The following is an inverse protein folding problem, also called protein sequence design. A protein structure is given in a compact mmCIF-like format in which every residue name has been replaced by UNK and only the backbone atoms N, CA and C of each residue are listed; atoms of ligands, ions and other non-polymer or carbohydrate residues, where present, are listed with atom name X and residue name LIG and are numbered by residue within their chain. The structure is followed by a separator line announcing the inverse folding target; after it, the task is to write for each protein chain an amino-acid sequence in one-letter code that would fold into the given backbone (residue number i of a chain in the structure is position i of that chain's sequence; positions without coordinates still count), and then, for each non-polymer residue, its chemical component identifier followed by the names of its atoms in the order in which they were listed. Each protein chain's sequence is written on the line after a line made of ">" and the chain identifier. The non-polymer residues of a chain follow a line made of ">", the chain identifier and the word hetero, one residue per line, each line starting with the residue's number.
data_IF_454529090547
#
_entry.id   IF_454529090547
#
_cell.length_a   1.000
_cell.length_b   1.000
_cell.length_c   1.000
_cell.angle_alpha   90.00
_cell.angle_beta   90.00
_cell.angle_gamma   90.00
#
_symmetry.space_group_name_H-M   'P 1'
#
loop_
_entity.id
_entity.type
_entity.pdbx_description
1 polymer ?
#
# COMPACT_ATOMS: atom_id res chain seq x y z
N UNK A 1 15.23 -20.14 30.09
CA UNK A 1 15.41 -20.69 28.58
C UNK A 1 13.99 -20.65 28.45
N UNK A 2 12.97 -21.39 28.50
CA UNK A 2 11.95 -21.16 27.76
C UNK A 2 10.94 -19.91 27.70
N UNK A 3 11.08 -19.17 29.08
CA UNK A 3 10.88 -17.50 29.17
C UNK A 3 11.09 -17.16 27.84
N UNK A 4 12.63 -16.90 27.61
CA UNK A 4 13.69 -15.66 27.00
C UNK A 4 12.90 -16.12 25.69
N UNK A 5 13.01 -17.82 25.38
CA UNK A 5 12.53 -18.27 23.90
C UNK A 5 11.20 -17.52 23.29
N UNK A 6 10.04 -18.03 24.51
CA UNK A 6 8.92 -17.16 24.28
C UNK A 6 8.77 -15.49 23.93
N UNK A 7 9.70 -15.35 24.95
CA UNK A 7 9.99 -13.61 24.77
C UNK A 7 10.64 -13.18 22.92
N UNK A 8 11.70 -13.52 22.91
CA UNK A 8 11.74 -14.24 21.30
C UNK A 8 10.92 -13.68 20.65
N UNK A 9 10.03 -15.10 20.50
CA UNK A 9 9.32 -15.03 18.94
C UNK A 9 8.28 -13.97 19.27
N UNK A 10 8.19 -13.82 20.62
CA UNK A 10 6.90 -12.39 20.39
C UNK A 10 7.28 -11.64 19.91
N UNK A 11 8.59 -11.22 20.34
CA UNK A 11 9.78 -9.90 19.60
C UNK A 11 9.14 -9.79 18.28
N UNK A 12 9.75 -10.86 17.39
CA UNK A 12 9.28 -11.30 16.00
C UNK A 12 8.25 -11.57 15.84
N UNK A 13 7.00 -11.31 16.21
CA UNK A 13 5.89 -11.75 15.62
C UNK A 13 5.07 -10.16 15.44
N UNK A 14 5.75 -9.57 16.58
CA UNK A 14 5.72 -7.98 16.76
C UNK A 14 6.14 -7.42 15.73
N UNK A 15 7.58 -7.77 15.21
CA UNK A 15 7.91 -7.19 14.11
C UNK A 15 7.47 -7.59 12.78
N UNK A 16 6.79 -8.58 12.47
CA UNK A 16 6.29 -9.04 11.53
C UNK A 16 5.08 -8.30 11.35
N UNK A 17 4.14 -8.57 12.28
CA UNK A 17 2.96 -7.72 12.39
C UNK A 17 2.72 -6.45 11.65
N UNK A 18 3.90 -5.38 12.24
CA UNK A 18 4.13 -3.97 12.19
C UNK A 18 4.74 -4.03 10.72
N UNK A 19 5.32 -4.63 9.81
CA UNK A 19 5.81 -4.57 8.21
C UNK A 19 4.13 -5.03 8.12
N UNK A 20 3.96 -6.11 8.04
CA UNK A 20 2.47 -6.20 7.66
C UNK A 20 1.66 -5.22 6.93
N UNK A 21 1.46 -4.50 8.70
CA UNK A 21 0.69 -3.00 8.75
C UNK A 21 1.46 -1.88 8.04
N UNK A 22 2.70 -1.77 7.80
CA UNK A 22 3.28 -0.58 6.79
C UNK A 22 3.11 -1.26 5.39
N UNK A 23 3.40 -2.04 4.91
CA UNK A 23 2.99 -2.85 3.86
C UNK A 23 1.80 -2.45 3.54
N UNK A 24 0.48 -2.52 4.07
CA UNK A 24 -0.79 -2.49 3.71
C UNK A 24 -0.81 -0.84 3.81
N UNK A 25 -0.73 -0.09 4.83
CA UNK A 25 -0.57 1.56 4.62
C UNK A 25 -0.02 1.73 3.31
N UNK A 26 1.49 1.32 3.08
CA UNK A 26 2.17 1.77 1.91
C UNK A 26 0.95 1.41 0.71
N UNK A 27 0.44 0.21 0.81
CA UNK A 27 -0.41 -0.22 -0.54
C UNK A 27 -1.22 1.27 -1.01
N UNK A 28 -2.17 0.97 0.19
CA UNK A 28 -3.30 2.21 0.13
C UNK A 28 -2.68 3.45 0.10
N UNK A 29 -1.65 4.07 0.23
CA UNK A 29 -0.98 4.94 0.37
C UNK A 29 -0.60 5.50 -1.16
N UNK A 30 0.08 4.30 -1.89
CA UNK A 30 0.72 4.21 -3.37
C UNK A 30 -0.52 4.90 -4.26
N UNK A 31 -1.85 4.09 -3.90
CA UNK A 31 -3.00 4.22 -4.71
C UNK A 31 -3.21 5.61 -4.71
N UNK A 32 -3.03 6.21 -4.09
CA UNK A 32 -3.52 8.05 -3.89
C UNK A 32 -2.31 8.35 -4.03
N UNK A 33 -1.41 8.61 -3.99
CA UNK A 33 -0.12 9.32 -4.20
C UNK A 33 0.66 9.29 -5.79
N UNK A 34 0.36 7.95 -6.34
CA UNK A 34 0.90 7.84 -7.77
C UNK A 34 0.25 8.60 -8.61
N UNK A 35 -1.36 8.83 -8.85
CA UNK A 35 -1.90 9.90 -9.48
C UNK A 35 -1.54 11.35 -8.85
N UNK A 36 -1.66 11.34 -7.70
CA UNK A 36 -1.50 12.85 -7.52
C UNK A 36 0.50 13.33 -8.10
N UNK A 37 1.31 12.42 -7.92
CA UNK A 37 2.48 12.27 -8.30
C UNK A 37 2.41 12.74 -9.79
N UNK A 38 1.36 12.14 -10.44
CA UNK A 38 1.76 11.82 -12.24
C UNK A 38 1.12 13.44 -12.55
N UNK A 39 0.32 13.99 -11.60
CA UNK A 39 0.08 15.66 -11.88
C UNK A 39 0.94 16.38 -12.04
N UNK A 40 1.51 16.58 -10.78
CA UNK A 40 2.95 16.82 -10.66
C UNK A 40 4.01 16.80 -11.78
N UNK A 41 4.31 15.82 -12.04
CA UNK A 41 5.06 15.41 -12.96
C UNK A 41 4.86 15.51 -14.48
N UNK A 42 3.28 15.36 -14.61
CA UNK A 42 2.87 16.22 -15.97
C UNK A 42 2.68 18.11 -16.13
N UNK A 43 2.66 18.35 -14.92
CA UNK A 43 2.87 19.83 -14.58
C UNK A 43 4.36 20.48 -14.91
N UNK A 44 4.89 19.82 -14.22
CA UNK A 44 6.19 19.92 -14.66
C UNK A 44 7.04 20.16 -15.81
N UNK A 45 6.29 18.96 -16.72
CA UNK A 45 6.78 18.61 -17.92
C UNK A 45 6.56 19.83 -18.81
N UNK A 46 4.78 20.21 -18.26
CA UNK A 46 4.18 21.25 -19.29
C UNK A 46 5.29 22.46 -18.63
N UNK A 47 5.35 22.71 -17.68
CA UNK A 47 6.20 23.73 -17.40
C UNK A 47 7.97 24.45 -18.06
N UNK A 48 8.90 22.45 -18.60
CA UNK A 48 9.64 22.75 -19.41
C UNK A 48 9.54 23.51 -20.63
N UNK A 49 7.74 23.43 -21.11
CA UNK A 49 7.48 24.31 -22.57
C UNK A 49 7.14 25.14 -21.92
N UNK A 50 7.56 26.30 -21.31
CA UNK A 50 7.20 27.25 -20.82
C UNK A 50 5.62 28.07 -20.53
N UNK A 51 4.52 26.73 -20.43
CA UNK A 51 3.26 26.81 -19.39
C UNK A 51 3.57 26.96 -17.94
N UNK A 52 3.10 28.63 -17.77
CA UNK A 52 2.53 28.49 -16.31
C UNK A 52 2.20 27.08 -15.57
N UNK A 53 2.46 27.30 -14.02
CA UNK A 53 2.00 25.96 -13.45
C UNK A 53 0.86 26.05 -13.10
N UNK A 54 0.06 27.05 -13.33
CA UNK A 54 -1.50 27.16 -12.97
C UNK A 54 -2.13 26.39 -14.30
N UNK A 55 -1.82 27.17 -15.88
CA UNK A 55 -2.45 26.80 -16.98
C UNK A 55 -1.88 25.19 -16.91
N UNK A 56 -0.42 25.03 -16.77
CA UNK A 56 -0.44 23.54 -16.81
C UNK A 56 -1.30 23.00 -15.80
N UNK A 57 -1.42 22.67 -14.58
CA UNK A 57 -2.17 21.72 -13.81
C UNK A 57 -3.76 21.75 -14.20
N UNK A 58 -4.26 23.02 -15.01
CA UNK A 58 -5.69 23.21 -15.48
C UNK A 58 -5.59 22.08 -16.37
N UNK A 59 -4.68 21.81 -16.73
CA UNK A 59 -4.62 20.29 -18.02
C UNK A 59 -4.17 19.10 -17.69
N UNK A 60 -3.45 19.33 -16.69
CA UNK A 60 -2.53 18.10 -15.95
C UNK A 60 -4.42 17.15 -15.14
N UNK A 61 -4.49 18.07 -14.30
CA UNK A 61 -5.43 17.69 -13.36
C UNK A 61 -7.01 17.02 -14.46
N UNK A 62 -7.36 17.37 -15.05
CA UNK A 62 -8.49 16.27 -16.35
C UNK A 62 -7.63 15.54 -16.76
N UNK A 63 -6.64 15.44 -17.06
CA UNK A 63 -6.09 14.41 -17.90
C UNK A 63 -5.63 13.04 -17.45
N UNK A 64 -5.14 13.59 -16.06
CA UNK A 64 -5.16 12.34 -15.22
C UNK A 64 -6.40 12.08 -14.20
N UNK A 65 -7.68 12.57 -14.14
CA UNK A 65 -8.79 12.43 -13.77
C UNK A 65 -9.32 11.61 -14.60
N UNK A 66 -9.15 11.67 -16.30
CA UNK A 66 -9.76 11.11 -17.03
C UNK A 66 -8.78 9.69 -16.98
N UNK A 67 -7.56 9.65 -16.85
CA UNK A 67 -6.78 8.65 -16.63
C UNK A 67 -7.50 7.11 -14.86
N UNK A 68 -8.07 7.97 -14.59
CA UNK A 68 -8.40 7.49 -12.92
C UNK A 68 -9.78 6.87 -13.49
N UNK A 69 -10.92 7.38 -14.08
CA UNK A 69 -11.86 6.91 -14.94
C UNK A 69 -11.76 6.22 -15.76
N UNK A 70 -10.76 5.85 -16.70
CA UNK A 70 -10.99 4.46 -17.20
C UNK A 70 -10.23 3.40 -16.17
N UNK A 71 -9.87 3.94 -15.46
CA UNK A 71 -9.21 2.38 -14.15
C UNK A 71 -10.70 2.16 -13.75
N UNK A 72 -11.61 3.25 -13.27
CA UNK A 72 -12.71 2.73 -12.38
C UNK A 72 -13.61 2.42 -13.57
N UNK A 73 -14.14 2.53 -14.83
CA UNK A 73 -14.34 1.39 -15.38
C UNK A 73 -14.03 0.57 -16.57
N UNK A 74 -12.85 0.08 -15.58
CA UNK A 74 -12.31 -1.38 -16.25
C UNK A 74 -13.27 -2.36 -15.52
N UNK A 75 -13.63 -3.44 -15.99
CA UNK A 75 -14.22 -4.13 -15.36
C UNK A 75 -13.38 -5.18 -14.43
N UNK A 76 -13.72 -5.05 -13.34
CA UNK A 76 -12.88 -6.43 -12.73
C UNK A 76 -11.33 -5.80 -11.66
N UNK A 77 -11.22 -4.55 -12.77
CA UNK A 77 -9.29 -3.91 -12.54
C UNK A 77 -9.88 -3.42 -11.01
N UNK A 78 -10.98 -2.28 -10.43
CA UNK A 78 -11.20 -2.02 -9.00
C UNK A 78 -11.29 -2.86 -8.34
N UNK A 79 -11.76 -3.60 -8.20
CA UNK A 79 -12.04 -4.95 -7.54
C UNK A 79 -10.93 -5.67 -7.27
N UNK A 80 -10.35 -6.39 -8.39
CA UNK A 80 -8.90 -6.84 -8.01
C UNK A 80 -7.71 -6.29 -6.61
N UNK A 81 -8.17 -4.46 -7.19
CA UNK A 81 -6.96 -3.76 -6.27
C UNK A 81 -7.58 -4.20 -4.68
N UNK A 82 -8.73 -3.69 -4.67
CA UNK A 82 -9.45 -3.94 -3.04
C UNK A 82 -9.14 -5.20 -2.64
N UNK A 83 -9.68 -6.02 -3.68
CA UNK A 83 -9.18 -7.66 -3.16
C UNK A 83 -7.75 -7.76 -2.94
N UNK A 84 -6.76 -7.61 -3.32
CA UNK A 84 -5.43 -7.84 -3.27
C UNK A 84 -4.67 -6.81 -1.66
N UNK A 85 -5.51 -5.95 -1.58
CA UNK A 85 -5.55 -5.07 -0.05
C UNK A 85 -6.11 -5.86 0.64
N UNK A 86 -7.18 -6.33 0.49
CA UNK A 86 -7.57 -7.30 1.62
C UNK A 86 -6.81 -8.46 1.77
N UNK A 87 -6.30 -9.33 0.67
CA UNK A 87 -5.42 -10.67 1.01
C UNK A 87 -3.92 -10.29 1.45
N UNK A 88 -3.38 -8.78 1.42
CA UNK A 88 -2.20 -8.38 2.37
C UNK A 88 -2.63 -8.62 3.89
N UNK A 89 -4.00 -7.77 4.05
CA UNK A 89 -4.48 -8.02 5.53
C UNK A 89 -4.49 -9.40 6.33
N UNK A 90 -4.90 -10.34 4.81
CA UNK A 90 -5.32 -11.81 5.53
C UNK A 90 -3.57 -12.46 6.01
N UNK A 91 -3.26 -12.31 4.53
CA UNK A 91 -1.77 -12.81 4.89
C UNK A 91 -1.10 -12.14 6.05
N UNK A 92 -1.38 -11.47 6.41
CA UNK A 92 -0.53 -10.49 8.01
C UNK A 92 -1.13 -11.47 9.13
N UNK A 93 -2.54 -11.45 8.92
CA UNK A 93 -3.24 -12.46 10.03
C UNK A 93 -2.68 -13.36 9.99
N UNK A 94 -2.78 -14.43 8.99
CA UNK A 94 -1.72 -15.79 9.25
C UNK A 94 -0.67 -16.30 9.66
N UNK A 95 -0.13 -15.28 9.11
CA UNK A 95 1.65 -15.08 9.75
C UNK A 95 1.57 -14.75 11.48
N UNK A 96 0.65 -13.92 11.45
CA UNK A 96 0.82 -13.73 13.14
C UNK A 96 0.09 -14.80 14.30
N UNK A 97 -0.95 -15.64 13.48
CA UNK A 97 -1.23 -16.89 13.94
C UNK A 97 -0.44 -17.81 14.00
N UNK A 98 0.23 -18.30 12.68
CA UNK A 98 1.35 -19.43 12.56
C UNK A 98 2.34 -18.90 13.80
N UNK A 99 2.95 -17.61 13.92
CA UNK A 99 3.57 -17.20 15.44
C UNK A 99 3.43 -17.50 16.50
N UNK A 100 1.73 -17.98 16.40
CA UNK A 100 1.00 -18.35 17.80
C UNK A 100 1.72 -19.82 18.49
N UNK A 101 1.25 -20.68 16.91
CA UNK A 101 1.70 -22.19 17.38
C UNK A 101 3.47 -22.03 17.00
N UNK A 102 4.03 -21.10 17.05
CA UNK A 102 5.37 -21.47 17.42
C UNK A 102 5.69 -21.03 18.96
N UNK A 103 4.96 -20.43 19.53
CA UNK A 103 4.89 -19.48 21.16
C UNK A 103 4.19 -21.14 21.39
N UNK A 104 3.37 -21.83 21.41
CA UNK A 104 3.14 -22.71 22.25
C UNK A 104 4.09 -23.82 21.98
N UNK A 105 4.22 -24.39 21.01
CA UNK A 105 5.46 -25.38 20.72
C UNK A 105 6.83 -25.05 21.64
N UNK A 106 7.03 -23.72 21.84
CA UNK A 106 8.50 -23.77 22.89
C UNK A 106 8.29 -23.41 24.19
N UNK A 107 6.50 -23.07 24.50
CA UNK A 107 6.27 -22.69 26.02
C UNK A 107 6.34 -24.72 26.46
N UNK A 108 5.73 -25.85 25.32
CA UNK A 108 5.83 -27.05 26.23
C UNK A 108 7.05 -27.38 26.61
#
# INVERSE_FOLDING_TARGET
>A
MKKVNVALVRVLQFVVFVSFTFMVIAYFGAMVLLPLDIIVLLTKLMGVFGLNGFIAAFIAVPAVGYLCMMVYKTPGLSQMIVDTGIDLVQTGKTRVEAFNGIVEAVKA
#
